data_IF_124618323439
#
_entry.id   IF_124618323439
#
_cell.length_a   1.000
_cell.length_b   1.000
_cell.length_c   1.000
_cell.angle_alpha   90.00
_cell.angle_beta   90.00
_cell.angle_gamma   90.00
#
_symmetry.space_group_name_H-M   'P 1'
#
loop_
_entity.id
_entity.type
_entity.pdbx_description
1 polymer ?
#
# COMPACT_ATOMS: atom_id res chain seq x y z
N UNK A 1 7.37 4.19 -14.02
CA UNK A 1 5.78 3.93 -13.50
C UNK A 1 6.61 4.75 -12.05
N UNK A 2 5.82 5.91 -11.80
CA UNK A 2 6.11 6.59 -10.63
C UNK A 2 5.94 5.52 -9.77
N UNK A 3 6.78 5.86 -8.57
CA UNK A 3 7.06 4.89 -7.14
C UNK A 3 7.14 6.07 -5.79
N UNK A 4 6.47 5.70 -4.90
CA UNK A 4 6.48 6.20 -3.68
C UNK A 4 6.69 5.37 -2.16
N UNK A 5 7.20 6.46 -1.37
CA UNK A 5 7.22 5.33 -0.31
C UNK A 5 6.49 6.13 1.02
N UNK A 6 6.01 5.29 1.91
CA UNK A 6 5.43 5.97 3.14
C UNK A 6 6.25 6.15 3.95
N UNK A 7 6.14 7.28 4.47
CA UNK A 7 7.75 7.59 5.60
C UNK A 7 6.52 8.09 6.81
N UNK A 8 5.20 7.89 6.88
CA UNK A 8 4.80 8.26 8.11
C UNK A 8 4.15 6.64 9.15
N UNK A 9 3.84 6.83 10.19
CA UNK A 9 3.69 5.47 10.93
C UNK A 9 2.50 4.44 9.74
N UNK A 10 1.46 5.16 9.77
CA UNK A 10 0.34 4.57 8.59
C UNK A 10 -0.08 5.69 7.48
N UNK A 11 -0.59 5.54 6.56
CA UNK A 11 -1.22 6.47 5.14
C UNK A 11 -2.61 5.61 5.12
N UNK A 12 -4.04 6.39 5.36
CA UNK A 12 -5.27 5.97 4.86
C UNK A 12 -5.39 5.74 3.55
N UNK A 13 -5.70 4.48 2.78
CA UNK A 13 -6.31 4.25 1.55
C UNK A 13 -7.91 4.34 1.58
N UNK A 14 -8.37 5.05 0.40
CA UNK A 14 -9.99 5.08 0.56
C UNK A 14 -10.09 4.68 -0.71
N UNK A 15 -11.52 3.93 -0.53
CA UNK A 15 -12.51 3.74 -1.89
C UNK A 15 -12.87 4.76 -2.86
N UNK A 16 -12.30 6.01 -2.70
CA UNK A 16 -13.04 6.91 -3.66
C UNK A 16 -11.93 8.33 -3.27
N UNK A 17 -11.40 9.35 -4.44
CA UNK A 17 -10.41 10.52 -3.86
C UNK A 17 -11.42 11.24 -3.35
N UNK A 18 -11.39 11.37 -1.83
CA UNK A 18 -12.40 12.05 -1.12
C UNK A 18 -12.15 11.93 0.32
N UNK A 19 -12.08 12.84 1.21
CA UNK A 19 -12.43 12.70 2.61
C UNK A 19 -13.41 11.78 3.33
N UNK A 20 -14.52 11.57 2.50
CA UNK A 20 -15.60 11.19 3.03
C UNK A 20 -15.60 9.95 2.84
N UNK A 21 -15.16 9.41 2.03
CA UNK A 21 -14.62 8.05 1.48
C UNK A 21 -14.42 7.09 2.40
N UNK A 22 -15.20 5.73 2.44
CA UNK A 22 -14.67 4.86 3.19
C UNK A 22 -13.06 4.42 3.56
N UNK A 23 -12.40 3.74 4.56
CA UNK A 23 -11.28 3.47 4.77
C UNK A 23 -11.16 1.89 4.37
N UNK A 24 -10.32 1.25 3.12
CA UNK A 24 -10.33 0.67 2.69
C UNK A 24 -9.23 -0.40 3.04
N UNK A 25 -8.22 0.39 3.14
CA UNK A 25 -6.89 -0.20 3.18
C UNK A 25 -6.17 0.52 4.15
N UNK A 26 -4.84 0.41 4.25
CA UNK A 26 -3.65 1.48 4.79
C UNK A 26 -2.16 0.88 4.10
N UNK A 27 -1.42 1.79 3.71
CA UNK A 27 0.07 1.76 3.44
C UNK A 27 0.96 2.36 4.93
N UNK A 28 1.52 0.92 5.13
CA UNK A 28 2.63 1.41 6.32
C UNK A 28 3.92 1.91 5.93
N UNK A 29 4.55 2.47 6.93
CA UNK A 29 6.03 2.92 7.11
C UNK A 29 6.53 1.65 6.62
N UNK A 30 7.53 2.43 5.58
CA UNK A 30 8.42 1.39 5.13
C UNK A 30 7.96 1.06 3.48
N UNK A 31 6.84 1.10 3.51
CA UNK A 31 6.44 0.21 2.52
C UNK A 31 6.12 1.06 0.86
N UNK A 32 6.40 0.51 -0.20
CA UNK A 32 6.41 1.04 -1.71
C UNK A 32 5.19 0.67 -1.58
N UNK A 33 4.74 1.88 -2.92
CA UNK A 33 3.60 2.14 -3.85
C UNK A 33 3.91 2.48 -5.28
N UNK A 34 2.98 2.08 -6.21
CA UNK A 34 3.51 2.71 -7.45
C UNK A 34 2.09 2.97 -7.39
N UNK A 35 2.22 4.70 -8.01
CA UNK A 35 1.10 5.52 -8.36
C UNK A 35 0.27 5.44 -10.07
N UNK A 36 -1.01 4.96 -10.04
CA UNK A 36 -1.09 4.55 -11.31
C UNK A 36 -2.18 5.83 -12.01
N UNK A 37 -2.87 6.40 -10.52
CA UNK A 37 -3.93 8.11 -11.25
C UNK A 37 -3.46 8.77 -10.14
N UNK A 38 -3.57 10.14 -10.72
CA UNK A 38 -4.00 11.68 -9.91
C UNK A 38 -5.37 12.07 -9.94
N UNK A 39 -5.68 12.54 -9.12
CA UNK A 39 -7.16 13.28 -9.28
C UNK A 39 -7.24 14.41 -8.19
N UNK A 40 -6.98 15.71 -8.04
CA UNK A 40 -7.43 16.69 -7.48
C UNK A 40 -6.10 16.30 -6.39
N UNK A 41 -6.03 16.25 -4.95
CA UNK A 41 -5.12 16.38 -4.31
C UNK A 41 -4.66 14.63 -3.44
N UNK A 42 -5.64 13.66 -4.43
CA UNK A 42 -5.22 12.27 -4.17
C UNK A 42 -4.41 11.59 -5.34
N UNK A 43 -4.13 10.75 -4.61
CA UNK A 43 -3.07 9.60 -5.84
C UNK A 43 -3.96 8.00 -5.42
N UNK A 44 -3.94 7.80 -6.65
CA UNK A 44 -4.39 6.32 -6.90
C UNK A 44 -3.44 5.40 -6.81
N UNK A 45 -3.24 4.75 -5.85
CA UNK A 45 -2.23 3.40 -5.87
C UNK A 45 -1.88 2.38 -5.68
N UNK A 46 -1.44 1.18 -6.30
CA UNK A 46 -1.67 -0.15 -5.89
C UNK A 46 0.06 -0.01 -4.95
N UNK A 47 0.14 -1.24 -4.05
CA UNK A 47 0.43 -1.09 -2.83
C UNK A 47 1.54 -2.61 -3.49
N UNK A 48 3.38 -2.28 -2.92
CA UNK A 48 4.09 -3.23 -3.27
C UNK A 48 3.70 -4.84 -2.76
N UNK A 49 2.86 -4.56 -1.65
CA UNK A 49 2.89 -5.37 -0.44
C UNK A 49 2.26 -6.94 -1.24
N UNK A 50 1.12 -6.57 -1.56
CA UNK A 50 -0.69 -7.31 -1.71
C UNK A 50 -1.19 -6.52 -3.30
N UNK A 51 -0.33 -5.64 -4.10
CA UNK A 51 -1.09 -5.12 -4.95
C UNK A 51 -2.19 -4.84 -4.81
N UNK A 52 -2.48 -4.23 -3.47
CA UNK A 52 -4.14 -3.59 -3.41
C UNK A 52 -4.19 -2.55 -3.58
N UNK A 53 -5.08 -1.94 -4.28
CA UNK A 53 -5.63 -0.63 -5.08
C UNK A 53 -6.35 0.33 -4.08
N UNK A 54 -5.70 2.01 -4.00
CA UNK A 54 -6.96 2.99 -3.46
C UNK A 54 -6.39 4.13 -3.55
N UNK A 55 -7.06 5.09 -2.72
CA UNK A 55 -6.63 6.47 -2.67
C UNK A 55 -6.46 6.93 -1.61
N UNK A 56 -4.76 7.66 -1.91
CA UNK A 56 -4.24 8.43 -0.62
C UNK A 56 -4.40 10.19 -0.78
N UNK A 57 -3.72 10.62 0.18
CA UNK A 57 -3.57 12.04 0.22
C UNK A 57 -1.93 12.04 -0.44
N UNK A 58 -2.17 12.80 -1.60
CA UNK A 58 -0.56 13.27 -2.02
C UNK A 58 0.44 13.71 -1.35
N UNK A 59 0.14 14.59 -0.45
CA UNK A 59 0.99 15.04 0.47
C UNK A 59 1.72 14.19 1.43
N UNK A 60 0.70 13.08 1.12
CA UNK A 60 1.22 11.90 2.87
C UNK A 60 2.59 10.87 2.28
N UNK A 61 2.32 10.95 0.36
CA UNK A 61 3.16 10.16 0.17
C UNK A 61 4.63 10.54 -0.08
N UNK A 62 5.78 9.85 -0.15
CA UNK A 62 7.40 10.36 -0.83
C UNK A 62 7.45 10.11 -1.83
N UNK A 63 7.58 10.73 -2.90
CA UNK A 63 8.26 10.26 -4.29
C UNK A 63 9.82 9.64 -3.90
N UNK A 64 9.93 8.71 -4.75
CA UNK A 64 11.51 8.31 -4.89
C UNK A 64 11.62 7.62 -6.08
N UNK A 65 13.01 7.74 -6.64
CA UNK A 65 13.70 7.13 -7.87
C UNK A 65 13.45 5.62 -8.12
N UNK A 66 13.02 5.19 -9.28
CA UNK A 66 12.59 4.24 -9.87
C UNK A 66 14.02 2.71 -9.37
N UNK A 67 15.00 3.16 -8.98
CA UNK A 67 16.47 2.39 -8.70
C UNK A 67 16.28 2.73 -7.03
N UNK A 68 15.50 3.49 -6.18
CA UNK A 68 15.82 3.43 -4.78
C UNK A 68 14.63 2.79 -4.06
N UNK A 69 13.51 2.66 -4.92
CA UNK A 69 12.71 1.40 -4.59
C UNK A 69 12.33 -0.06 -4.13
N UNK A 70 12.40 -0.49 -3.29
CA UNK A 70 12.63 -1.76 -2.54
C UNK A 70 12.07 -2.93 -2.59
N UNK A 71 12.24 -3.69 -3.27
CA UNK A 71 10.69 -5.34 -3.31
C UNK A 71 11.02 -5.92 -2.05
N UNK A 72 10.20 -5.75 -1.13
CA UNK A 72 10.34 -7.09 -0.42
C UNK A 72 10.06 -8.73 -1.18
N UNK A 73 11.34 -9.39 -1.22
CA UNK A 73 11.27 -10.54 -1.23
C UNK A 73 11.22 -11.72 -0.60
N UNK A 74 11.57 -11.73 0.74
CA UNK A 74 11.45 -12.86 1.99
C UNK A 74 10.86 -12.39 2.89
N UNK A 75 9.74 -13.27 3.56
CA UNK A 75 9.87 -12.68 4.96
C UNK A 75 10.69 -13.78 5.80
N UNK A 76 11.11 -13.11 6.96
CA UNK A 76 11.94 -13.73 8.19
C UNK A 76 10.84 -14.93 8.95
N UNK A 77 11.25 -16.51 8.20
CA UNK A 77 9.87 -17.18 8.64
C UNK A 77 9.64 -17.69 10.04
N UNK A 78 10.94 -16.78 11.17
CA UNK A 78 10.72 -16.67 12.80
C UNK A 78 9.36 -16.32 13.30
N UNK A 79 8.44 -15.52 12.13
CA UNK A 79 7.81 -14.45 12.73
C UNK A 79 6.36 -14.52 11.85
N UNK A 80 6.96 -15.73 10.82
CA UNK A 80 4.91 -16.07 10.25
C UNK A 80 5.04 -17.51 11.19
N UNK A 81 3.62 -17.31 11.51
CA UNK A 81 2.30 -18.56 11.91
C UNK A 81 2.08 -19.25 10.66
N UNK A 82 2.59 -20.27 10.30
CA UNK A 82 2.08 -21.12 9.29
C UNK A 82 0.45 -21.24 9.53
N UNK A 83 -0.54 -21.10 8.75
CA UNK A 83 -2.07 -21.04 8.94
C UNK A 83 -2.43 -22.39 7.60
N UNK A 84 -2.78 -23.49 8.47
CA UNK A 84 -3.34 -24.53 7.90
C UNK A 84 -4.30 -24.82 7.55
N UNK A 85 -5.19 -24.03 6.15
CA UNK A 85 -6.68 -24.31 6.25
C UNK A 85 -7.41 -25.36 6.49
N UNK A 86 -7.75 -25.75 7.21
CA UNK A 86 -8.65 -26.84 7.25
C UNK A 86 -10.16 -26.97 6.51
N UNK A 87 -10.13 -27.22 5.26
CA UNK A 87 -10.84 -27.89 4.16
C UNK A 87 -12.02 -27.70 4.94
N UNK A 88 -13.48 -26.08 4.89
CA UNK A 88 -14.72 -26.24 5.56
C UNK A 88 -15.58 -27.24 4.70
N UNK A 89 -16.01 -28.41 6.03
CA UNK A 89 -16.76 -29.35 5.16
C UNK A 89 -17.76 -28.60 4.65
N UNK A 90 -17.58 -28.82 3.09
CA UNK A 90 -19.42 -28.50 2.75
C UNK A 90 -19.72 -29.83 3.08
#
# INVERSE_FOLDING_TARGET
>A
MQKAICLLPVIPMRKEPSHRSEMVSQILFGEYATIVEEKDDFLKVTCSYDNYEGWVQANQLFLVGEEEALTTTHYTNGFASLVAMKNSHL
#
